data_IF_399441284662
#
_entry.id   IF_399441284662
#
_cell.length_a   1.000
_cell.length_b   1.000
_cell.length_c   1.000
_cell.angle_alpha   90.00
_cell.angle_beta   90.00
_cell.angle_gamma   90.00
#
_symmetry.space_group_name_H-M   'P 1'
#
loop_
_entity.id
_entity.type
_entity.pdbx_description
1 polymer ?
#
# COMPACT_ATOMS: atom_id res chain seq x y z
N UNK A 1 31.73 -1.59 10.33
CA UNK A 1 31.62 -1.18 8.90
C UNK A 1 31.93 -2.59 8.07
N UNK A 2 32.64 -3.91 8.42
CA UNK A 2 32.81 -5.39 8.05
C UNK A 2 31.23 -5.68 7.99
N UNK A 3 30.12 -5.75 9.20
CA UNK A 3 29.16 -6.24 9.33
C UNK A 3 27.95 -6.45 8.39
N UNK A 4 27.79 -4.99 8.24
CA UNK A 4 26.55 -4.37 7.36
C UNK A 4 27.13 -5.25 5.92
N UNK A 5 28.35 -4.86 5.62
CA UNK A 5 28.93 -5.52 4.27
C UNK A 5 28.65 -7.32 3.97
N UNK A 6 28.41 -7.43 5.49
CA UNK A 6 28.09 -9.33 5.62
C UNK A 6 26.84 -9.53 5.29
N UNK A 7 26.02 -8.76 5.91
CA UNK A 7 24.65 -8.60 5.92
C UNK A 7 24.28 -8.93 4.65
N UNK A 8 24.49 -7.32 3.84
CA UNK A 8 24.22 -7.35 2.53
C UNK A 8 24.20 -8.69 1.30
N UNK A 9 25.26 -9.19 1.67
CA UNK A 9 26.01 -9.99 0.73
C UNK A 9 24.99 -11.20 0.91
N UNK A 10 25.03 -11.89 2.24
CA UNK A 10 23.49 -12.38 2.79
C UNK A 10 22.17 -12.77 2.07
N UNK A 11 22.36 -11.57 2.11
CA UNK A 11 21.05 -10.98 1.83
C UNK A 11 20.67 -11.25 0.21
N UNK A 12 21.53 -10.83 -0.70
CA UNK A 12 21.57 -10.98 -2.33
C UNK A 12 21.92 -12.56 -2.57
N UNK A 13 23.14 -13.35 -1.97
CA UNK A 13 22.69 -14.81 -1.73
C UNK A 13 21.41 -15.51 -2.23
N UNK A 14 20.79 -15.15 -0.44
CA UNK A 14 19.78 -15.29 -0.52
C UNK A 14 18.53 -15.17 -2.11
N UNK A 15 18.48 -13.58 -2.12
CA UNK A 15 17.91 -13.74 -3.30
C UNK A 15 18.20 -14.33 -4.69
N UNK A 16 19.16 -14.85 -4.54
CA UNK A 16 20.05 -15.39 -6.03
C UNK A 16 19.24 -16.85 -5.78
N UNK A 17 19.33 -17.58 -4.85
CA UNK A 17 19.19 -19.12 -4.56
C UNK A 17 17.76 -19.33 -4.27
N UNK A 18 16.99 -17.96 -4.46
CA UNK A 18 15.41 -18.21 -4.90
C UNK A 18 14.90 -17.92 -6.01
N UNK A 19 15.69 -17.67 -7.32
CA UNK A 19 15.38 -17.93 -8.36
C UNK A 19 15.03 -18.69 -9.11
N UNK A 20 14.01 -18.84 -9.81
CA UNK A 20 13.24 -20.01 -10.16
C UNK A 20 12.84 -21.23 -9.60
N UNK A 21 13.16 -20.52 -8.00
CA UNK A 21 12.31 -22.08 -7.42
C UNK A 21 10.71 -21.07 -7.27
N UNK A 22 9.62 -22.54 -6.94
CA UNK A 22 8.22 -22.38 -6.84
C UNK A 22 8.07 -21.79 -5.60
N UNK A 23 7.51 -20.40 -5.24
CA UNK A 23 6.80 -19.76 -4.52
C UNK A 23 6.37 -20.53 -3.42
N UNK A 24 5.70 -21.09 -3.69
CA UNK A 24 4.80 -22.35 -3.09
C UNK A 24 5.96 -22.98 -1.82
N UNK A 25 6.92 -23.18 -2.41
CA UNK A 25 8.25 -24.02 -1.58
C UNK A 25 8.75 -22.82 -0.37
N UNK A 26 8.66 -21.07 -0.73
CA UNK A 26 8.89 -20.77 -0.03
C UNK A 26 8.39 -19.74 1.01
N UNK A 27 6.93 -19.86 0.65
CA UNK A 27 5.84 -19.51 1.43
C UNK A 27 4.43 -20.47 1.49
N UNK A 28 4.01 -20.61 2.37
CA UNK A 28 2.71 -21.87 2.97
C UNK A 28 1.52 -20.68 2.48
N UNK A 29 1.02 -21.44 1.94
CA UNK A 29 -0.32 -21.35 1.18
C UNK A 29 -1.47 -20.39 2.72
N UNK A 30 -1.47 -20.94 3.94
CA UNK A 30 -2.12 -20.25 4.71
C UNK A 30 -1.59 -18.60 4.88
N UNK A 31 -0.70 -18.48 4.79
CA UNK A 31 -0.59 -17.44 4.84
C UNK A 31 -0.39 -16.12 3.17
N UNK A 32 -0.20 -17.04 2.02
CA UNK A 32 -1.16 -16.17 1.58
C UNK A 32 -2.50 -15.66 1.18
N UNK A 33 -3.17 -17.48 1.80
CA UNK A 33 -4.69 -16.75 2.02
C UNK A 33 -4.92 -15.73 3.04
N UNK A 34 -4.50 -15.70 3.80
CA UNK A 34 -4.72 -14.29 5.20
C UNK A 34 -4.24 -13.06 4.32
N UNK A 35 -3.94 -12.82 3.09
CA UNK A 35 -3.65 -11.47 2.42
C UNK A 35 -4.53 -11.31 0.91
N UNK A 36 -5.15 -12.63 0.50
CA UNK A 36 -5.89 -12.62 -0.64
C UNK A 36 -6.84 -11.81 -0.48
N UNK A 37 -7.60 -11.06 0.65
CA UNK A 37 -8.66 -10.35 0.87
C UNK A 37 -7.95 -9.11 0.59
N UNK A 38 -6.67 -8.42 1.09
CA UNK A 38 -6.26 -7.47 0.85
C UNK A 38 -5.79 -7.41 -0.68
N UNK A 39 -5.27 -8.53 -1.19
CA UNK A 39 -4.67 -8.46 -2.70
C UNK A 39 -6.04 -8.02 -3.64
N UNK A 40 -6.95 -8.46 -3.13
CA UNK A 40 -8.34 -8.26 -4.51
C UNK A 40 -8.86 -7.10 -4.17
N UNK A 41 -8.63 -6.33 -2.57
CA UNK A 41 -9.04 -4.91 -2.35
C UNK A 41 -9.08 -4.24 -3.36
N UNK A 42 -7.17 -4.12 -4.61
CA UNK A 42 -6.72 -3.44 -5.44
C UNK A 42 -8.04 -3.18 -6.89
N UNK A 43 -8.49 -4.26 -6.71
CA UNK A 43 -9.76 -4.43 -8.27
C UNK A 43 -10.76 -3.83 -7.79
N UNK A 44 -11.33 -3.86 -6.62
CA UNK A 44 -12.32 -3.32 -6.01
C UNK A 44 -12.53 -1.71 -5.72
N UNK A 45 -11.95 -1.10 -5.38
CA UNK A 45 -10.94 0.22 -4.81
C UNK A 45 -10.31 0.70 -6.31
N UNK A 46 -9.80 0.51 -6.81
CA UNK A 46 -8.91 1.13 -7.88
C UNK A 46 -9.49 0.34 -9.01
N UNK A 47 -9.70 -0.09 -9.50
CA UNK A 47 -10.01 -0.60 -10.61
C UNK A 47 -11.56 0.23 -10.84
N UNK A 48 -12.59 0.30 -10.30
CA UNK A 48 -13.72 0.77 -9.83
C UNK A 48 -13.69 2.27 -10.45
N UNK A 49 -12.58 3.21 -9.56
CA UNK A 49 -12.76 4.36 -9.95
C UNK A 49 -11.35 5.09 -11.27
N UNK A 50 -10.72 4.30 -11.24
CA UNK A 50 -9.66 4.34 -12.87
C UNK A 50 -10.60 4.13 -13.79
N UNK A 51 -11.56 4.77 -14.54
CA UNK A 51 -12.49 5.13 -15.40
C UNK A 51 -11.41 4.33 -16.64
N UNK A 52 -12.60 3.17 -17.28
CA UNK A 52 -11.86 1.92 -18.48
C UNK A 52 -11.50 2.76 -19.43
N UNK A 53 -10.81 3.99 -19.58
CA UNK A 53 -10.28 4.63 -20.86
C UNK A 53 -8.40 4.66 -20.85
N UNK A 54 -8.04 4.12 -19.58
CA UNK A 54 -6.41 3.71 -19.39
C UNK A 54 -5.63 1.87 -19.66
N UNK A 55 -7.19 1.48 -19.23
CA UNK A 55 -6.52 0.14 -19.28
C UNK A 55 -7.38 -0.42 -20.57
N UNK A 56 -6.74 -0.84 -21.83
CA UNK A 56 -7.46 -1.39 -22.73
C UNK A 56 -7.32 -3.03 -22.32
N UNK A 57 -8.32 -3.30 -21.12
CA UNK A 57 -8.00 -4.68 -21.37
C UNK A 57 -8.87 -5.82 -22.37
N UNK A 58 -8.42 -6.77 -23.00
CA UNK A 58 -9.39 -7.56 -24.48
C UNK A 58 -10.50 -8.16 -23.57
N UNK A 59 -10.44 -7.69 -22.29
CA UNK A 59 -12.08 -8.46 -21.39
C UNK A 59 -11.20 -8.87 -19.95
N UNK A 60 -12.32 -8.99 -19.17
CA UNK A 60 -12.09 -9.74 -17.80
C UNK A 60 -12.45 -11.34 -17.47
N UNK A 61 -11.83 -11.85 -16.99
CA UNK A 61 -12.24 -13.11 -16.74
C UNK A 61 -13.16 -13.11 -15.50
N UNK A 62 -13.93 -13.82 -15.43
CA UNK A 62 -15.46 -13.62 -15.14
C UNK A 62 -14.94 -14.86 -13.69
N UNK A 63 -15.90 -14.47 -12.41
CA UNK A 63 -15.63 -15.63 -11.33
C UNK A 63 -16.23 -16.95 -11.83
N UNK A 64 -16.75 -17.29 -12.19
CA UNK A 64 -17.03 -18.42 -12.63
C UNK A 64 -15.73 -19.33 -13.23
N UNK A 65 -15.46 -18.70 -14.37
CA UNK A 65 -14.23 -19.49 -15.14
C UNK A 65 -12.85 -19.29 -14.03
N UNK A 66 -12.63 -17.98 -13.30
CA UNK A 66 -11.83 -18.35 -12.50
C UNK A 66 -11.59 -19.10 -11.80
N UNK A 67 -12.41 -19.66 -10.66
CA UNK A 67 -12.88 -20.71 -10.31
C UNK A 67 -12.75 -21.94 -10.50
N UNK A 68 -13.19 -22.22 -11.71
CA UNK A 68 -13.04 -23.65 -11.98
C UNK A 68 -11.45 -23.68 -13.01
N UNK A 69 -10.94 -22.41 -12.68
CA UNK A 69 -9.34 -22.79 -13.37
C UNK A 69 -8.28 -22.77 -12.41
N UNK A 70 -9.36 -22.68 -10.98
CA UNK A 70 -8.18 -22.45 -9.99
C UNK A 70 -7.17 -21.45 -9.95
N UNK A 71 -7.45 -20.33 -10.45
CA UNK A 71 -6.69 -19.53 -10.86
C UNK A 71 -5.87 -18.85 -9.49
N UNK A 72 -6.33 -18.75 -8.59
CA UNK A 72 -5.30 -18.31 -7.03
C UNK A 72 -4.70 -19.49 -7.05
N UNK A 73 -4.53 -20.46 -7.22
CA UNK A 73 -3.41 -21.70 -7.31
C UNK A 73 -2.29 -21.19 -8.15
N UNK A 74 -2.68 -21.04 -9.30
CA UNK A 74 -1.94 -20.51 -10.85
C UNK A 74 -1.85 -18.90 -10.21
N UNK A 75 -2.04 -18.32 -9.51
CA UNK A 75 -1.58 -16.71 -8.87
C UNK A 75 -0.37 -17.52 -7.48
N UNK A 76 -1.17 -18.16 -6.64
CA UNK A 76 0.38 -18.67 -5.51
C UNK A 76 1.47 -18.94 -6.31
N UNK A 77 1.29 -19.64 -7.37
CA UNK A 77 2.45 -20.68 -7.76
C UNK A 77 3.21 -19.75 -8.52
N UNK A 78 2.89 -18.61 -9.25
CA UNK A 78 3.96 -17.53 -10.06
C UNK A 78 3.92 -16.25 -9.35
N UNK A 79 3.81 -16.14 -8.05
CA UNK A 79 3.98 -14.99 -6.78
C UNK A 79 4.71 -14.89 -6.43
N UNK A 80 6.18 -14.71 -7.19
CA UNK A 80 7.45 -14.18 -6.36
C UNK A 80 7.57 -12.80 -5.97
N UNK A 81 6.60 -12.01 -6.11
CA UNK A 81 6.53 -10.08 -5.65
C UNK A 81 6.76 -10.52 -4.31
N UNK A 82 7.89 -9.13 -4.18
CA UNK A 82 8.22 -9.24 -2.79
C UNK A 82 7.25 -7.77 -2.14
N UNK A 83 6.31 -6.95 -2.75
CA UNK A 83 5.58 -6.34 -2.10
C UNK A 83 4.09 -6.58 -1.97
N UNK A 84 3.06 -5.73 -1.30
CA UNK A 84 1.66 -6.52 -1.33
C UNK A 84 1.26 -5.43 -3.13
N UNK A 85 1.70 -4.25 -3.26
CA UNK A 85 1.44 -3.74 -4.53
C UNK A 85 1.93 -4.96 -5.70
N UNK A 86 3.07 -5.25 -5.30
CA UNK A 86 3.07 -5.85 -6.60
C UNK A 86 2.47 -7.55 -6.92
N UNK A 87 2.15 -8.29 -5.57
CA UNK A 87 0.45 -8.94 -5.13
C UNK A 87 -0.77 -8.63 -6.27
N UNK A 88 -0.84 -7.51 -5.35
CA UNK A 88 -2.36 -7.03 -6.61
C UNK A 88 -2.09 -6.66 -7.58
N UNK A 89 -1.34 -6.06 -8.47
CA UNK A 89 -0.81 -6.14 -9.78
C UNK A 89 -0.83 -7.26 -10.69
N UNK A 90 0.09 -8.33 -9.92
CA UNK A 90 -0.11 -9.48 -10.23
C UNK A 90 -1.44 -10.48 -10.56
N UNK A 91 -2.24 -10.04 -9.28
CA UNK A 91 -3.26 -10.69 -9.64
C UNK A 91 -4.41 -10.22 -10.38
N UNK A 92 -4.66 -8.63 -10.44
CA UNK A 92 -5.50 -7.65 -11.71
C UNK A 92 -4.51 -8.07 -12.93
N UNK A 93 -3.59 -8.58 -12.96
CA UNK A 93 -3.05 -8.83 -14.70
C UNK A 93 -3.58 -10.29 -14.99
N UNK A 94 -3.65 -11.37 -13.88
CA UNK A 94 -4.13 -12.60 -14.08
C UNK A 94 -5.65 -12.01 -14.78
N UNK A 95 -6.43 -11.19 -13.76
CA UNK A 95 -7.96 -11.01 -14.17
C UNK A 95 -8.35 -10.90 -15.55
N UNK A 96 -7.19 -9.73 -15.92
CA UNK A 96 -7.48 -9.08 -17.02
C UNK A 96 -6.63 -9.61 -18.19
N UNK A 97 -7.54 -9.91 -19.70
CA UNK A 97 -7.06 -10.36 -20.76
C UNK A 97 -5.91 -9.38 -21.40
N UNK A 98 -4.75 -9.52 -21.50
CA UNK A 98 -3.86 -8.79 -22.01
C UNK A 98 -3.63 -8.51 -23.44
N UNK A 99 -3.84 -7.30 -24.14
CA UNK A 99 -3.37 -7.26 -25.48
C UNK A 99 -2.24 -7.57 -25.79
N UNK A 100 -2.11 -7.84 -27.03
CA UNK A 100 -0.87 -8.26 -27.95
C UNK A 100 0.32 -7.33 -27.49
N UNK A 101 -0.05 -6.25 -27.41
CA UNK A 101 0.91 -5.03 -27.37
C UNK A 101 1.70 -5.32 -25.94
N UNK A 102 0.56 -5.72 -25.04
CA UNK A 102 1.44 -5.99 -23.18
C UNK A 102 2.01 -6.87 -23.36
N UNK A 103 1.58 -8.06 -24.36
CA UNK A 103 2.41 -9.41 -24.25
C UNK A 103 3.83 -9.14 -24.25
N UNK A 104 3.89 -8.73 -25.47
CA UNK A 104 5.42 -8.26 -26.12
C UNK A 104 6.16 -7.45 -25.82
N UNK A 105 5.49 -6.05 -24.71
CA UNK A 105 5.96 -5.51 -23.89
C UNK A 105 6.88 -6.16 -22.52
N UNK A 106 5.68 -7.27 -21.96
CA UNK A 106 5.82 -7.81 -20.82
C UNK A 106 7.40 -8.83 -21.35
N UNK A 107 7.38 -9.59 -22.13
CA UNK A 107 7.89 -10.36 -22.95
C UNK A 107 9.54 -10.07 -22.98
N UNK A 108 9.49 -8.55 -23.28
CA UNK A 108 11.09 -7.66 -23.36
C UNK A 108 11.38 -7.45 -22.48
N UNK A 109 10.66 -7.12 -21.53
CA UNK A 109 10.85 -7.25 -19.88
C UNK A 109 11.40 -8.34 -18.85
N UNK A 110 11.21 -9.90 -19.38
CA UNK A 110 11.42 -10.66 -18.98
C UNK A 110 12.62 -10.96 -19.59
N UNK A 111 12.90 -11.09 -20.77
CA UNK A 111 14.37 -11.12 -21.20
C UNK A 111 15.31 -10.05 -20.73
N UNK A 112 14.65 -8.65 -20.78
CA UNK A 112 16.14 -8.04 -20.01
C UNK A 112 16.45 -8.68 -18.74
N UNK A 113 15.40 -8.60 -18.10
CA UNK A 113 15.88 -9.36 -16.23
C UNK A 113 16.41 -10.42 -16.41
N UNK A 114 15.98 -11.68 -17.11
CA UNK A 114 16.22 -12.80 -17.13
C UNK A 114 18.11 -13.21 -17.71
N UNK A 115 18.35 -11.82 -18.37
CA UNK A 115 19.96 -11.80 -18.66
C UNK A 115 20.27 -10.89 -18.11
N UNK A 116 20.56 -10.18 -17.00
CA UNK A 116 20.67 -9.05 -16.20
C UNK A 116 20.49 -9.30 -14.89
N UNK A 117 21.36 -10.09 -13.78
CA UNK A 117 20.96 -10.70 -12.19
C UNK A 117 21.54 -9.73 -11.82
N UNK A 118 22.97 -9.00 -11.81
CA UNK A 118 23.18 -8.08 -11.23
C UNK A 118 21.95 -6.90 -10.53
N UNK A 119 20.97 -6.37 -11.69
CA UNK A 119 20.49 -5.01 -11.99
C UNK A 119 19.01 -5.96 -11.20
N UNK A 120 18.39 -7.31 -11.47
CA UNK A 120 17.80 -8.04 -11.09
C UNK A 120 17.63 -7.97 -9.65
N UNK A 121 18.87 -8.67 -9.00
CA UNK A 121 19.20 -8.69 -7.83
C UNK A 121 19.16 -7.35 -7.20
N UNK A 122 19.43 -6.38 -7.44
CA UNK A 122 19.17 -4.85 -7.11
C UNK A 122 18.19 -4.22 -6.85
N UNK A 123 17.08 -4.56 -7.33
CA UNK A 123 15.61 -4.36 -7.59
C UNK A 123 15.38 -4.52 -6.75
N UNK A 124 15.31 -6.06 -6.59
CA UNK A 124 14.66 -7.48 -6.06
C UNK A 124 14.86 -6.89 -4.30
N UNK A 125 16.14 -6.74 -4.01
CA UNK A 125 16.77 -5.95 -2.75
C UNK A 125 16.31 -5.05 -2.08
N UNK A 126 15.78 -3.86 -3.19
CA UNK A 126 15.13 -2.87 -2.65
C UNK A 126 13.75 -3.00 -2.06
N UNK A 127 13.22 -3.96 -3.39
CA UNK A 127 11.57 -4.18 -3.02
C UNK A 127 11.57 -5.52 -1.98
N UNK A 128 12.52 -6.18 -1.50
CA UNK A 128 12.59 -6.44 -0.04
C UNK A 128 12.63 -5.84 1.24
N UNK A 129 13.15 -4.42 1.20
CA UNK A 129 12.85 -3.82 2.10
C UNK A 129 11.78 -3.03 2.14
N UNK A 130 10.67 -3.00 1.09
CA UNK A 130 9.90 -2.50 1.22
C UNK A 130 8.43 -3.26 2.03
N UNK A 131 9.06 -4.80 1.71
CA UNK A 131 8.23 -5.84 2.21
C UNK A 131 7.26 -6.00 1.90
N UNK A 132 6.53 -7.09 2.41
CA UNK A 132 4.63 -6.85 2.33
C UNK A 132 3.96 -6.61 3.97
N UNK A 133 4.24 -5.30 4.20
CA UNK A 133 3.61 -4.59 5.30
C UNK A 133 2.13 -4.57 4.85
N UNK A 134 1.22 -5.03 5.89
CA UNK A 134 -0.43 -5.00 5.87
C UNK A 134 -0.93 -3.17 5.35
N UNK A 135 0.19 -2.43 5.39
CA UNK A 135 -0.72 -0.58 5.51
C UNK A 135 -0.49 -0.68 3.95
N UNK A 136 1.12 -1.39 3.52
CA UNK A 136 1.08 -1.34 2.20
C UNK A 136 0.50 -1.43 1.24
N UNK A 137 -0.86 -2.20 1.77
CA UNK A 137 -1.87 -2.70 0.81
C UNK A 137 -2.51 -1.53 0.04
N UNK A 138 -3.00 -0.22 0.78
CA UNK A 138 -3.46 0.82 0.74
C UNK A 138 -2.65 1.55 -0.34
N UNK A 139 -1.41 1.99 -0.62
CA UNK A 139 -0.76 2.19 -1.35
C UNK A 139 -0.73 2.46 -2.98
N UNK A 140 -1.24 1.12 -3.73
CA UNK A 140 -2.41 2.15 -5.09
C UNK A 140 -3.19 3.03 -4.75
N UNK A 141 -3.65 3.23 -4.11
CA UNK A 141 -5.39 3.46 -3.99
C UNK A 141 -4.58 5.24 -3.42
N UNK A 142 -3.55 5.28 -2.29
CA UNK A 142 -3.25 6.95 -2.38
C UNK A 142 -2.36 7.46 -3.38
N UNK A 143 -1.85 6.64 -4.41
CA UNK A 143 -1.24 7.08 -5.69
C UNK A 143 -2.57 7.21 -6.83
N UNK A 144 -3.21 6.72 -7.07
CA UNK A 144 -4.65 7.11 -7.84
C UNK A 144 -5.38 8.28 -7.66
N UNK A 145 -5.76 8.27 -6.51
CA UNK A 145 -6.64 9.28 -5.79
C UNK A 145 -6.26 10.79 -5.65
N UNK A 146 -6.40 11.73 -6.04
CA UNK A 146 -6.23 13.06 -5.88
C UNK A 146 -6.11 13.26 -4.38
N UNK A 147 -5.39 12.98 -3.52
CA UNK A 147 -5.42 13.72 -2.05
C UNK A 147 -5.68 14.87 -1.93
N UNK A 148 -7.06 15.22 -1.96
CA UNK A 148 -7.15 16.60 -1.39
C UNK A 148 -6.90 16.97 -0.03
N UNK A 149 -5.51 18.01 -0.10
CA UNK A 149 -5.08 18.33 0.92
C UNK A 149 -5.74 18.78 1.90
N UNK A 150 -5.77 18.47 3.26
CA UNK A 150 -6.67 18.86 4.49
C UNK A 150 -6.98 20.24 4.22
N UNK A 151 -8.36 20.73 3.77
CA UNK A 151 -8.45 22.38 3.73
C UNK A 151 -8.13 23.37 4.53
N UNK A 152 -7.82 22.61 6.05
CA UNK A 152 -7.73 22.95 7.16
C UNK A 152 -6.19 23.48 7.32
N UNK A 153 -5.75 24.76 6.69
CA UNK A 153 -4.48 25.45 7.10
C UNK A 153 -3.68 25.44 8.45
N UNK A 154 -2.59 24.14 8.12
CA UNK A 154 -1.79 23.97 9.33
C UNK A 154 -1.57 25.29 10.35
N UNK A 155 -1.29 26.71 9.70
CA UNK A 155 -1.58 27.68 10.47
C UNK A 155 -2.11 27.72 11.62
N UNK A 156 -3.56 26.66 11.46
CA UNK A 156 -4.58 27.13 12.41
C UNK A 156 -4.84 26.25 13.48
N UNK A 157 -3.63 24.72 13.13
CA UNK A 157 -4.23 24.01 13.82
C UNK A 157 -2.98 24.51 15.05
N UNK A 158 -2.17 24.91 14.57
CA UNK A 158 -0.99 25.39 15.73
C UNK A 158 -1.30 26.56 16.36
N UNK A 159 -1.92 27.06 15.99
CA UNK A 159 -2.67 28.15 16.52
C UNK A 159 -3.85 27.93 17.76
N UNK A 160 -4.15 26.83 17.29
CA UNK A 160 -5.34 26.48 18.00
C UNK A 160 -4.63 25.48 19.09
N UNK A 161 -3.62 25.22 19.47
CA UNK A 161 -2.56 24.26 19.93
C UNK A 161 -2.06 25.54 21.15
N UNK A 162 -1.56 26.51 20.70
CA UNK A 162 -0.89 27.53 21.37
C UNK A 162 -2.37 27.77 22.04
N UNK A 163 -3.64 28.62 21.62
CA UNK A 163 -4.62 28.72 22.70
C UNK A 163 -4.76 27.88 23.89
N UNK A 164 -4.63 26.47 23.64
CA UNK A 164 -5.03 25.70 24.24
C UNK A 164 -3.66 25.63 25.50
N UNK A 165 -2.68 25.54 24.83
CA UNK A 165 -1.29 25.57 26.06
C UNK A 165 -1.92 27.13 26.64
N UNK A 166 -2.17 28.13 26.03
CA UNK A 166 -2.40 29.29 26.76
C UNK A 166 -3.10 29.67 27.99
N UNK A 167 -4.34 29.11 27.41
CA UNK A 167 -5.49 28.83 28.51
C UNK A 167 -4.80 27.93 29.51
N UNK A 168 -4.32 26.80 29.64
CA UNK A 168 -4.04 26.00 30.66
C UNK A 168 -2.99 26.85 31.47
N UNK A 169 -2.39 27.48 31.21
CA UNK A 169 -1.39 28.04 32.01
C UNK A 169 -2.04 29.74 32.50
N UNK A 170 -3.15 30.00 32.14
CA UNK A 170 -3.83 31.45 32.72
C UNK A 170 -4.76 30.32 33.46
N UNK A 171 -5.01 29.20 33.64
CA UNK A 171 -6.17 28.24 34.58
C UNK A 171 -5.20 28.24 35.48
N UNK A 172 -3.61 27.55 35.32
CA UNK A 172 -2.82 27.45 36.20
C UNK A 172 -2.64 28.96 37.35
N UNK A 173 -2.32 29.80 36.71
CA UNK A 173 -1.71 30.90 37.44
C UNK A 173 -2.77 31.87 37.96
N UNK A 174 -3.85 31.79 37.41
CA UNK A 174 -4.96 33.08 37.58
C UNK A 174 -6.16 32.26 38.25
N UNK A 175 -5.92 30.70 38.90
CA UNK A 175 -7.01 30.29 39.56
C UNK A 175 -8.30 30.95 39.27
N UNK A 176 -8.88 31.03 38.27
CA UNK A 176 -9.95 31.48 37.77
C UNK A 176 -10.75 30.94 37.00
N UNK A 177 -12.04 30.48 37.11
CA UNK A 177 -12.93 29.30 36.70
C UNK A 177 -12.88 30.14 35.51
N UNK A 178 -13.12 31.22 34.69
CA UNK A 178 -13.38 31.78 33.39
C UNK A 178 -12.20 31.13 32.10
N UNK A 179 -10.49 31.25 32.81
CA UNK A 179 -9.70 30.09 31.98
C UNK A 179 -9.93 28.54 31.83
N UNK A 180 -10.55 28.20 33.15
CA UNK A 180 -10.48 26.94 33.02
C UNK A 180 -12.25 26.50 31.79
N UNK A 181 -13.20 27.15 32.18
CA UNK A 181 -13.97 26.96 30.85
C UNK A 181 -13.68 27.36 29.42
N UNK A 182 -12.40 28.34 29.33
CA UNK A 182 -12.26 28.85 28.23
C UNK A 182 -11.27 27.64 27.73
N UNK A 183 -10.23 27.12 28.46
CA UNK A 183 -9.64 25.51 27.90
C UNK A 183 -10.67 24.32 28.10
N UNK A 184 -11.71 24.35 28.69
CA UNK A 184 -12.78 23.22 27.84
C UNK A 184 -12.89 23.49 26.44
N UNK A 185 -13.61 24.59 26.29
CA UNK A 185 -13.83 25.32 24.82
C UNK A 185 -13.22 24.46 24.02
N UNK A 186 -12.01 25.40 24.03
CA UNK A 186 -10.62 24.71 23.12
C UNK A 186 -10.78 23.62 22.92
N UNK A 187 -10.80 22.85 23.57
CA UNK A 187 -10.19 21.14 24.03
C UNK A 187 -11.55 20.28 23.20
N UNK A 188 -12.99 20.85 23.48
CA UNK A 188 -13.54 20.14 22.84
C UNK A 188 -13.75 20.54 21.40
N UNK A 189 -13.48 21.91 21.18
CA UNK A 189 -13.13 22.37 19.44
C UNK A 189 -11.77 21.72 18.77
N UNK A 190 -10.52 21.20 19.35
CA UNK A 190 -9.83 20.54 18.60
C UNK A 190 -10.65 19.06 18.58
N UNK A 191 -11.15 18.76 19.92
CA UNK A 191 -11.37 17.06 19.12
C UNK A 191 -12.42 17.15 18.19
N UNK A 192 -13.02 17.99 18.27
CA UNK A 192 -14.53 17.49 17.06
C UNK A 192 -13.39 18.27 15.38
N UNK A 193 -12.15 19.21 15.42
CA UNK A 193 -11.84 19.00 14.57
C UNK A 193 -11.16 17.78 14.16
N UNK A 194 -10.55 17.21 15.09
CA UNK A 194 -9.79 15.72 15.46
C UNK A 194 -10.72 14.69 14.39
N UNK A 195 -11.92 14.51 15.13
CA UNK A 195 -12.96 13.32 14.83
C UNK A 195 -13.29 13.71 13.63
N UNK A 196 -13.98 14.90 13.28
CA UNK A 196 -14.47 15.50 11.50
C UNK A 196 -13.10 14.79 11.18
N UNK A 197 -12.16 15.44 11.09
CA UNK A 197 -10.41 14.82 10.19
C UNK A 197 -10.53 13.36 9.80
N UNK A 198 -10.53 12.95 11.24
CA UNK A 198 -10.13 11.55 10.87
C UNK A 198 -11.92 10.54 10.31
N UNK A 199 -13.18 10.92 10.65
CA UNK A 199 -13.79 10.38 9.78
C UNK A 199 -14.51 10.67 8.41
N UNK A 200 -13.78 12.14 7.98
CA UNK A 200 -13.03 12.05 6.28
C UNK A 200 -12.38 11.55 5.69
N UNK A 201 -11.20 11.13 6.42
CA UNK A 201 -10.30 10.01 6.04
C UNK A 201 -10.36 8.60 6.14
N UNK A 202 -11.35 8.03 7.48
CA UNK A 202 -11.94 7.13 7.13
C UNK A 202 -12.73 6.40 6.44
N UNK A 203 -14.00 7.79 6.01
CA UNK A 203 -14.99 7.56 4.91
C UNK A 203 -14.59 7.39 3.83
N UNK A 204 -13.74 7.99 3.41
CA UNK A 204 -12.69 7.69 2.36
C UNK A 204 -12.02 6.56 2.05
N UNK A 205 -11.66 5.62 3.02
CA UNK A 205 -10.76 4.12 3.19
C UNK A 205 -12.18 3.02 2.63
N UNK A 206 -13.30 3.08 2.89
CA UNK A 206 -14.63 2.74 3.10
C UNK A 206 -15.62 3.05 2.13
#
# INVERSE_FOLDING_TARGET
MNWVIGKKQKRRNRIKAQFGKNPMELEAWESLEKRMREIRMYEELVVQDVKKEEWQSAGSVDTVTWNDLEMDRVFARINHTRTYMGEQILYHRLHNMQTRQSCEDMEKRISFFSRRESIRTEIEEKLMRIGKQKESCYLPFFLTEEINPLVIPGAILYFLQGLLAFCLIGAILLRSNLWATGFLVVAVVNLLIYLHTKCKYEGNLF
#
